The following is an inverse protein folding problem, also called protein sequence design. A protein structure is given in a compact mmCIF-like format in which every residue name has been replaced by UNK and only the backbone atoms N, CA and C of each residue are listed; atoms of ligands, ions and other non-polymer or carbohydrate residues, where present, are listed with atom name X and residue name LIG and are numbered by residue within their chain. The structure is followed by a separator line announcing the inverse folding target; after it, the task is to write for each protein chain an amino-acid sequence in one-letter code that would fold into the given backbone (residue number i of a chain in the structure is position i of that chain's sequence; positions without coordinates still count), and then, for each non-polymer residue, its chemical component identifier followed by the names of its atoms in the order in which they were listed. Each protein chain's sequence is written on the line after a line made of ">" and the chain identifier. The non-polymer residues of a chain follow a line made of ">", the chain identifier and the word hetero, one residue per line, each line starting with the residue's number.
data_IF_305797320504
#
_entry.id   IF_305797320504
#
_cell.length_a   1.000
_cell.length_b   1.000
_cell.length_c   1.000
_cell.angle_alpha   90.00
_cell.angle_beta   90.00
_cell.angle_gamma   90.00
#
_symmetry.space_group_name_H-M   'P 1'
#
loop_
_entity.id
_entity.type
_entity.pdbx_description
1 polymer ?
#
# COMPACT_ATOMS: atom_id res chain seq x y z
N UNK A 1 -10.99 7.80 -15.61
CA UNK A 1 -9.72 7.98 -14.37
C UNK A 1 -9.82 8.52 -13.07
N UNK A 2 -9.17 8.05 -12.07
CA UNK A 2 -9.56 8.06 -10.86
C UNK A 2 -8.53 9.55 -10.87
N UNK A 3 -8.70 10.52 -9.81
CA UNK A 3 -7.59 11.94 -9.28
C UNK A 3 -6.01 11.10 -9.03
N UNK A 4 -5.90 10.05 -8.16
CA UNK A 4 -4.80 9.81 -7.92
C UNK A 4 -3.77 9.33 -9.29
N UNK A 5 -4.91 8.35 -10.61
CA UNK A 5 -3.70 7.88 -11.49
C UNK A 5 -3.84 8.84 -12.30
N UNK A 6 -4.21 10.40 -12.25
CA UNK A 6 -4.12 11.41 -12.73
C UNK A 6 -2.81 12.31 -12.37
N UNK A 7 -2.70 12.09 -11.27
CA UNK A 7 -1.68 13.00 -10.43
C UNK A 7 -0.17 11.95 -10.36
N UNK A 8 -0.46 10.83 -10.73
CA UNK A 8 0.61 9.74 -11.03
C UNK A 8 1.31 10.55 -12.47
N UNK A 9 -0.22 9.99 -13.45
CA UNK A 9 0.73 10.67 -15.26
C UNK A 9 1.35 12.13 -15.04
N UNK A 10 0.82 13.05 -14.27
CA UNK A 10 1.48 14.31 -13.82
C UNK A 10 2.78 14.04 -13.53
N UNK A 11 3.04 13.16 -12.27
CA UNK A 11 4.31 13.33 -11.90
C UNK A 11 5.51 12.53 -12.99
N UNK A 12 4.91 11.25 -13.55
CA UNK A 12 5.72 10.47 -14.59
C UNK A 12 6.02 12.00 -15.96
N UNK A 13 5.07 12.60 -16.39
CA UNK A 13 5.29 13.95 -17.77
C UNK A 13 6.80 14.74 -16.84
N UNK A 14 6.80 14.29 -15.31
CA UNK A 14 7.56 15.75 -14.63
C UNK A 14 9.07 15.00 -14.35
N UNK A 15 8.94 14.18 -14.53
CA UNK A 15 10.00 13.07 -14.25
C UNK A 15 10.71 13.00 -15.80
N UNK A 16 9.86 12.50 -16.68
CA UNK A 16 10.54 12.42 -17.95
C UNK A 16 10.86 13.67 -19.26
N UNK A 17 10.50 14.52 -18.45
CA UNK A 17 11.19 15.98 -18.80
C UNK A 17 12.20 16.63 -18.15
N UNK A 18 12.15 16.17 -17.27
CA UNK A 18 13.48 16.01 -15.72
C UNK A 18 14.88 15.38 -16.89
N UNK A 19 14.80 14.08 -17.03
CA UNK A 19 15.70 13.35 -17.85
C UNK A 19 16.09 14.26 -19.04
N UNK A 20 14.68 15.12 -19.96
CA UNK A 20 15.25 14.98 -21.02
C UNK A 20 15.56 16.63 -20.59
N UNK A 21 16.36 17.08 -19.56
CA UNK A 21 16.19 18.20 -19.22
C UNK A 21 15.93 19.67 -20.05
N UNK A 22 14.58 19.40 -19.93
CA UNK A 22 13.35 20.59 -20.12
C UNK A 22 13.50 22.00 -18.60
N UNK A 23 12.74 22.51 -19.60
CA UNK A 23 12.91 24.04 -18.63
C UNK A 23 12.45 23.71 -16.77
N UNK A 24 13.20 23.95 -16.02
CA UNK A 24 13.20 23.59 -14.63
C UNK A 24 11.63 24.75 -14.51
N UNK A 25 10.95 25.36 -14.89
CA UNK A 25 10.06 25.95 -14.31
C UNK A 25 8.99 25.03 -14.98
N UNK A 26 9.10 24.70 -16.06
CA UNK A 26 7.62 23.58 -16.54
C UNK A 26 8.04 22.05 -15.37
N UNK A 27 8.88 21.60 -15.63
CA UNK A 27 9.59 20.31 -14.56
C UNK A 27 8.67 20.54 -13.37
N UNK A 28 8.95 21.70 -12.46
CA UNK A 28 8.69 21.90 -11.45
C UNK A 28 6.66 22.36 -11.37
N UNK A 29 6.50 23.13 -12.55
CA UNK A 29 4.80 22.72 -13.04
C UNK A 29 4.24 21.34 -12.82
N UNK A 30 4.24 20.65 -13.57
CA UNK A 30 4.21 19.55 -13.54
C UNK A 30 4.25 18.64 -12.36
N UNK A 31 5.32 18.69 -11.70
CA UNK A 31 5.49 18.39 -10.41
C UNK A 31 4.38 19.06 -9.08
N UNK A 32 4.40 20.73 -9.64
CA UNK A 32 3.55 20.98 -8.28
C UNK A 32 1.65 20.73 -8.57
N UNK A 33 1.64 20.44 -9.82
CA UNK A 33 0.34 20.40 -10.32
C UNK A 33 -0.14 18.85 -9.73
N UNK A 34 0.72 17.71 -10.03
CA UNK A 34 0.67 16.62 -9.53
C UNK A 34 0.43 16.71 -7.70
N UNK A 35 0.80 17.10 -7.08
CA UNK A 35 0.98 17.44 -5.87
C UNK A 35 -0.48 18.07 -5.31
N UNK A 36 -0.84 19.42 -6.10
CA UNK A 36 -1.82 20.16 -5.35
C UNK A 36 -3.08 19.27 -6.23
N UNK A 37 -3.32 18.04 -6.78
CA UNK A 37 -4.05 17.26 -6.99
C UNK A 37 -4.15 16.47 -6.13
N UNK A 38 -3.54 15.66 -5.73
CA UNK A 38 -3.50 14.42 -4.86
C UNK A 38 -3.78 15.16 -3.82
N UNK A 39 -3.75 16.67 -3.16
CA UNK A 39 -3.83 17.13 -2.09
C UNK A 39 -5.66 17.72 -2.00
N UNK A 40 -6.09 17.91 -3.42
CA UNK A 40 -7.31 18.43 -3.91
C UNK A 40 -8.45 17.76 -2.93
N UNK A 41 -9.59 18.24 -1.99
CA UNK A 41 -10.48 17.85 -1.52
C UNK A 41 -11.84 17.25 -2.67
N UNK A 42 -11.47 17.66 -3.92
CA UNK A 42 -12.66 18.23 -4.62
C UNK A 42 -13.44 16.67 -5.22
N UNK A 43 -14.46 16.85 -5.96
CA UNK A 43 -14.97 15.49 -6.67
C UNK A 43 -14.51 15.25 -7.88
N UNK A 44 -14.60 14.34 -8.35
CA UNK A 44 -14.28 13.65 -9.89
C UNK A 44 -14.79 14.53 -10.84
N UNK A 45 -15.99 14.90 -10.74
CA UNK A 45 -16.85 15.93 -11.60
C UNK A 45 -15.84 17.29 -11.71
N UNK A 46 -15.43 17.70 -10.83
CA UNK A 46 -14.35 18.60 -10.83
C UNK A 46 -13.15 18.89 -12.09
N UNK A 47 -12.65 17.35 -12.38
CA UNK A 47 -11.94 16.96 -13.23
C UNK A 47 -12.04 17.37 -14.69
N UNK A 48 -13.28 16.99 -15.06
CA UNK A 48 -14.09 17.33 -16.33
C UNK A 48 -13.94 19.15 -16.67
N UNK A 49 -13.93 20.09 -15.53
CA UNK A 49 -14.29 21.16 -15.80
C UNK A 49 -12.58 21.96 -15.71
N UNK A 50 -12.44 22.61 -16.76
CA UNK A 50 -11.04 23.38 -16.93
C UNK A 50 -10.92 24.68 -15.82
N UNK A 51 -12.02 25.04 -16.13
CA UNK A 51 -12.07 26.14 -14.81
C UNK A 51 -11.71 25.87 -13.05
N UNK A 52 -12.67 24.84 -13.54
CA UNK A 52 -12.60 24.30 -11.87
C UNK A 52 -11.36 24.06 -11.59
N UNK A 53 -10.44 23.23 -12.90
CA UNK A 53 -8.93 22.89 -12.54
C UNK A 53 -7.99 24.57 -12.17
N UNK A 54 -8.38 25.04 -13.05
CA UNK A 54 -7.72 26.26 -12.91
C UNK A 54 -7.56 27.14 -11.76
N UNK A 55 -8.51 27.02 -11.01
CA UNK A 55 -8.91 27.49 -9.75
C UNK A 55 -7.83 27.11 -8.91
N UNK A 56 -7.21 25.61 -8.98
CA UNK A 56 -6.51 24.63 -7.97
C UNK A 56 -4.69 25.24 -7.66
N UNK A 57 -4.39 25.88 -6.92
CA UNK A 57 -2.75 26.61 -6.85
C UNK A 57 -2.14 25.80 -6.67
N UNK A 58 -1.35 26.13 -8.10
CA UNK A 58 -0.05 25.59 -9.17
C UNK A 58 -0.71 24.55 -10.66
N UNK A 59 -1.94 24.46 -10.49
CA UNK A 59 -2.40 24.30 -12.02
C UNK A 59 -2.97 25.46 -12.72
N UNK A 60 -1.73 25.96 -14.08
CA UNK A 60 -2.01 26.34 -14.68
C UNK A 60 -3.26 25.92 -15.43
N UNK A 61 -3.42 26.99 -17.13
CA UNK A 61 -4.45 26.46 -17.87
C UNK A 61 -3.50 25.45 -18.97
N UNK A 62 -2.26 25.31 -19.44
CA UNK A 62 -2.24 24.48 -20.11
C UNK A 62 -1.82 22.81 -19.55
N UNK A 63 -2.16 23.01 -18.23
CA UNK A 63 -2.10 21.58 -17.38
C UNK A 63 -3.56 21.51 -17.12
N UNK A 64 -4.62 22.25 -16.99
CA UNK A 64 -5.78 22.07 -16.60
C UNK A 64 -6.13 21.28 -17.78
N UNK A 65 -5.71 21.66 -18.80
CA UNK A 65 -6.30 20.92 -20.28
C UNK A 65 -6.29 19.88 -20.54
N UNK A 66 -4.98 19.53 -19.90
CA UNK A 66 -4.47 18.10 -19.98
C UNK A 66 -4.87 17.12 -19.11
N UNK A 67 -5.28 17.80 -17.58
CA UNK A 67 -6.34 16.82 -16.76
C UNK A 67 -7.23 16.27 -17.54
N UNK A 68 -8.33 17.78 -18.04
CA UNK A 68 -9.16 17.29 -19.01
C UNK A 68 -9.48 16.39 -19.65
N UNK A 69 -8.58 16.39 -20.76
CA UNK A 69 -8.30 15.08 -21.23
C UNK A 69 -7.98 13.76 -20.79
N UNK A 70 -6.88 13.86 -19.95
CA UNK A 70 -6.99 12.41 -19.19
C UNK A 70 -8.23 11.97 -18.80
N UNK A 71 -8.99 12.79 -17.89
CA UNK A 71 -10.31 12.35 -17.58
C UNK A 71 -11.05 12.27 -18.47
N UNK A 72 -11.16 12.72 -19.91
CA UNK A 72 -12.10 12.24 -20.13
C UNK A 72 -11.67 11.28 -21.10
N UNK A 73 -10.85 10.82 -21.62
CA UNK A 73 -10.40 10.09 -23.02
C UNK A 73 -9.87 8.95 -21.86
N UNK A 74 -9.17 8.86 -20.87
CA UNK A 74 -8.07 8.08 -20.03
C UNK A 74 -6.95 8.16 -20.82
N UNK A 75 -6.31 8.80 -22.00
CA UNK A 75 -5.14 8.70 -22.50
C UNK A 75 -4.63 10.40 -22.61
N UNK A 76 -3.62 10.59 -23.03
CA UNK A 76 -3.08 11.73 -22.91
C UNK A 76 -1.39 11.66 -24.17
N UNK A 77 -1.97 12.40 -25.24
CA UNK A 77 -0.92 12.35 -26.08
C UNK A 77 0.13 12.74 -25.91
N UNK A 78 0.39 14.21 -25.43
CA UNK A 78 1.79 14.43 -24.74
C UNK A 78 2.51 13.70 -24.16
N UNK A 79 1.53 12.88 -23.41
CA UNK A 79 2.72 11.63 -22.52
C UNK A 79 2.96 10.78 -23.41
N UNK A 80 2.25 10.39 -24.28
CA UNK A 80 2.74 9.31 -25.34
C UNK A 80 3.96 9.41 -26.33
N UNK A 81 3.72 10.95 -26.74
CA UNK A 81 4.73 11.62 -27.60
C UNK A 81 6.28 11.64 -26.45
N UNK A 82 6.27 12.05 -25.25
CA UNK A 82 7.24 12.04 -24.52
C UNK A 82 7.62 10.54 -24.26
N UNK A 83 6.64 9.71 -23.58
CA UNK A 83 7.56 8.23 -23.82
C UNK A 83 8.21 7.52 -25.05
N UNK A 84 7.85 8.12 -25.98
CA UNK A 84 8.59 7.61 -27.29
C UNK A 84 10.10 8.31 -27.03
N UNK A 85 9.88 9.04 -26.63
CA UNK A 85 11.73 9.88 -26.91
C UNK A 85 12.38 8.90 -26.05
N UNK A 86 12.02 7.66 -24.81
CA UNK A 86 12.71 7.37 -24.13
C UNK A 86 12.50 5.58 -24.18
N UNK A 87 13.47 4.58 -24.12
CA UNK A 87 13.41 3.68 -23.63
C UNK A 87 12.17 3.01 -22.79
N UNK A 88 11.04 2.46 -23.11
CA UNK A 88 10.23 1.58 -22.19
C UNK A 88 11.14 1.54 -20.92
N UNK A 89 11.86 0.82 -20.83
CA UNK A 89 12.58 0.04 -19.43
C UNK A 89 13.51 1.33 -18.50
N UNK A 90 13.40 2.71 -18.99
CA UNK A 90 14.09 3.33 -18.29
C UNK A 90 13.72 4.27 -17.50
N UNK A 91 12.12 4.01 -17.07
CA UNK A 91 11.51 4.68 -15.84
C UNK A 91 11.42 3.64 -15.35
N UNK A 92 12.23 2.19 -15.07
CA UNK A 92 12.12 1.18 -14.33
C UNK A 92 13.28 2.26 -13.11
N UNK A 93 14.32 2.25 -13.81
CA UNK A 93 15.72 3.32 -12.87
C UNK A 93 15.26 3.81 -11.82
N UNK A 94 14.05 4.86 -12.12
CA UNK A 94 13.66 5.83 -11.05
C UNK A 94 12.70 5.01 -9.55
N UNK A 95 12.84 3.36 -9.68
CA UNK A 95 12.71 3.07 -8.59
C UNK A 95 13.70 2.24 -8.00
N UNK A 96 15.21 2.21 -8.00
CA UNK A 96 16.32 2.20 -7.80
C UNK A 96 16.55 2.94 -6.48
N UNK A 97 16.36 3.25 -5.37
CA UNK A 97 16.90 4.33 -4.35
C UNK A 97 18.56 4.90 -4.54
N UNK A 98 18.27 5.80 -4.61
CA UNK A 98 19.62 6.94 -4.96
C UNK A 98 19.60 6.91 -5.95
N UNK A 99 19.05 6.66 -6.96
CA UNK A 99 18.79 7.29 -8.64
C UNK A 99 17.70 8.24 -9.21
N UNK A 100 18.33 9.78 -9.34
CA UNK A 100 17.01 10.30 -9.87
C UNK A 100 17.69 10.41 -11.30
N UNK A 101 16.62 11.56 -11.59
CA UNK A 101 16.64 12.03 -13.02
C UNK A 101 18.15 12.03 -13.72
N UNK A 102 19.18 13.05 -13.05
CA UNK A 102 20.36 13.85 -13.50
C UNK A 102 21.82 12.60 -13.53
N UNK A 103 21.22 11.54 -12.30
CA UNK A 103 22.05 9.94 -12.46
C UNK A 103 21.47 9.12 -13.56
N UNK A 104 20.16 8.98 -13.64
CA UNK A 104 19.75 8.08 -14.96
C UNK A 104 19.86 9.16 -16.08
N UNK A 105 19.93 10.33 -16.44
CA UNK A 105 20.62 10.53 -17.83
C UNK A 105 21.78 10.35 -18.19
N UNK A 106 22.91 11.05 -16.77
CA UNK A 106 24.25 9.98 -17.31
C UNK A 106 24.51 8.85 -17.48
N UNK A 107 23.93 8.05 -16.82
CA UNK A 107 23.71 6.39 -17.16
C UNK A 107 23.53 6.34 -18.61
N UNK A 108 22.42 6.52 -19.10
CA UNK A 108 21.81 7.08 -20.37
C UNK A 108 22.40 7.39 -21.34
N UNK A 109 23.36 8.68 -21.20
CA UNK A 109 23.91 9.26 -22.25
C UNK A 109 25.57 8.72 -22.45
N UNK A 110 25.82 8.34 -21.12
CA UNK A 110 27.56 8.14 -21.58
C UNK A 110 27.71 6.88 -21.28
N UNK A 111 27.07 5.70 -20.76
CA UNK A 111 27.03 4.54 -20.51
C UNK A 111 25.83 3.47 -21.83
N UNK A 112 24.65 4.17 -22.34
CA UNK A 112 24.02 3.48 -23.03
C UNK A 112 22.99 2.34 -22.25
N UNK A 113 23.16 3.05 -20.68
CA UNK A 113 22.52 1.97 -20.25
C UNK A 113 20.90 2.45 -20.22
N UNK A 114 19.90 1.70 -20.17
CA UNK A 114 18.11 1.80 -20.09
C UNK A 114 17.19 1.12 -20.00
N UNK A 115 17.94 0.13 -19.09
CA UNK A 115 17.60 -1.18 -18.43
C UNK A 115 18.20 -1.29 -16.57
N UNK A 116 17.22 -2.25 -15.97
CA UNK A 116 18.31 -2.49 -14.51
C UNK A 116 19.31 -3.65 -14.84
N UNK A 117 18.93 -4.14 -15.94
CA UNK A 117 19.57 -5.37 -16.07
C UNK A 117 21.20 -4.68 -16.79
N UNK A 118 20.65 -3.92 -17.49
CA UNK A 118 22.33 -3.10 -18.28
C UNK A 118 23.15 -2.58 -17.09
N UNK A 119 22.36 -1.73 -15.91
CA UNK A 119 22.91 -1.20 -14.99
C UNK A 119 23.61 -2.04 -13.90
N UNK A 120 23.04 -3.13 -13.74
CA UNK A 120 23.33 -4.33 -12.93
C UNK A 120 24.88 -4.64 -13.56
N UNK A 121 24.96 -5.41 -15.13
CA UNK A 121 26.30 -5.80 -15.47
C UNK A 121 26.90 -4.59 -15.39
N UNK A 122 26.22 -2.93 -15.81
CA UNK A 122 27.83 -2.19 -15.79
C UNK A 122 28.25 -2.05 -14.22
N UNK A 123 27.58 -2.25 -13.11
CA UNK A 123 27.93 -1.76 -11.61
C UNK A 123 29.18 -3.75 -11.41
N UNK A 124 28.37 -4.86 -12.12
CA UNK A 124 29.53 -5.77 -11.72
C UNK A 124 30.72 -5.35 -12.52
N UNK A 125 30.70 -4.70 -13.79
CA UNK A 125 31.90 -4.56 -14.26
C UNK A 125 32.70 -3.39 -14.04
N UNK A 126 32.06 -2.71 -12.41
CA UNK A 126 33.00 -1.90 -12.45
C UNK A 126 32.69 -0.36 -13.11
N UNK A 127 32.01 -0.22 -13.96
CA UNK A 127 31.79 1.07 -15.07
C UNK A 127 30.90 2.22 -14.45
N UNK A 128 30.16 1.83 -13.74
CA UNK A 128 29.30 2.97 -12.97
C UNK A 128 29.87 3.62 -11.89
N UNK A 129 31.48 3.38 -11.15
CA UNK A 129 31.82 3.92 -10.43
C UNK A 129 33.30 5.09 -10.91
N UNK A 130 33.36 4.65 -12.45
CA UNK A 130 33.80 5.80 -13.53
C UNK A 130 33.30 7.03 -14.06
N UNK A 131 31.87 7.08 -13.16
CA UNK A 131 31.42 8.45 -14.43
C UNK A 131 31.23 9.44 -13.29
N UNK A 132 31.34 10.07 -13.97
CA UNK A 132 31.50 11.67 -12.67
C UNK A 132 30.45 11.60 -11.47
N UNK A 133 30.55 11.89 -10.71
CA UNK A 133 29.24 12.02 -9.82
C UNK A 133 28.55 10.67 -9.26
N UNK A 134 29.54 9.59 -9.37
CA UNK A 134 28.72 8.05 -8.84
C UNK A 134 30.48 7.77 -7.71
N UNK A 135 31.41 7.55 -8.20
CA UNK A 135 32.46 6.99 -7.73
C UNK A 135 31.59 5.29 -7.09
N UNK A 136 33.18 5.02 -6.19
CA UNK A 136 32.47 3.69 -5.71
C UNK A 136 31.55 2.96 -4.73
N UNK A 137 31.74 4.11 -4.10
CA UNK A 137 30.35 4.84 -2.91
C UNK A 137 29.09 4.66 -3.22
N UNK A 138 28.79 5.00 -4.55
CA UNK A 138 26.99 4.95 -4.91
C UNK A 138 26.76 3.87 -5.76
N UNK A 139 28.14 3.43 -6.38
CA UNK A 139 28.22 1.96 -7.50
C UNK A 139 27.67 1.15 -6.12
N UNK A 140 27.70 1.10 -4.92
CA UNK A 140 28.14 -0.15 -3.98
C UNK A 140 26.42 -0.06 -3.57
N UNK A 141 25.99 1.18 -3.26
CA UNK A 141 24.75 1.11 -3.19
C UNK A 141 23.77 1.15 -4.15
N UNK A 142 23.93 0.99 -5.45
CA UNK A 142 23.29 1.02 -6.47
C UNK A 142 23.28 -0.33 -6.52
N UNK A 143 24.26 -1.22 -6.91
CA UNK A 143 24.50 -2.35 -6.60
C UNK A 143 23.64 -2.99 -5.79
N UNK A 144 23.55 -2.87 -4.44
CA UNK A 144 23.06 -3.44 -2.86
C UNK A 144 21.59 -2.77 -3.33
N UNK A 145 20.55 -2.00 -4.08
CA UNK A 145 19.70 -1.74 -4.14
C UNK A 145 19.00 -2.18 -5.50
N UNK A 146 19.75 -2.26 -5.89
CA UNK A 146 19.33 -3.34 -7.60
C UNK A 146 19.06 -4.46 -6.99
N UNK A 147 20.30 -5.62 -6.45
CA UNK A 147 20.47 -6.71 -5.69
C UNK A 147 18.82 -7.21 -4.75
N UNK A 148 18.90 -5.67 -3.57
CA UNK A 148 17.75 -6.08 -2.82
C UNK A 148 16.44 -5.94 -4.07
N UNK A 149 16.43 -4.89 -4.70
CA UNK A 149 15.18 -4.49 -5.93
C UNK A 149 14.98 -6.33 -6.40
N UNK A 150 15.69 -7.15 -6.89
CA UNK A 150 15.85 -8.47 -7.34
C UNK A 150 15.49 -9.27 -6.78
N UNK A 151 15.65 -9.18 -5.18
CA UNK A 151 14.81 -10.02 -4.18
C UNK A 151 13.56 -9.75 -3.90
N UNK A 152 13.28 -8.40 -4.54
CA UNK A 152 12.01 -7.56 -4.01
C UNK A 152 11.29 -7.93 -4.89
N UNK A 153 11.25 -8.35 -5.80
CA UNK A 153 10.14 -8.83 -6.73
C UNK A 153 9.29 -9.75 -6.01
N UNK A 154 9.01 -9.62 -4.66
CA UNK A 154 7.66 -8.05 -5.04
C UNK A 154 6.12 -8.79 -5.40
N UNK A 155 6.52 -10.39 -6.09
CA UNK A 155 5.43 -10.50 -6.57
C UNK A 155 5.66 -12.37 -6.44
N UNK A 156 5.02 -13.48 -5.91
CA UNK A 156 4.87 -14.30 -5.41
C UNK A 156 3.86 -15.50 -5.84
N UNK A 157 3.89 -16.54 -7.01
CA UNK A 157 2.65 -16.90 -7.23
C UNK A 157 2.33 -17.42 -5.53
N UNK A 158 1.18 -17.68 -5.63
CA UNK A 158 0.38 -18.19 -4.20
C UNK A 158 0.78 -19.70 -4.19
N UNK A 159 1.10 -20.62 -5.45
CA UNK A 159 1.60 -22.41 -4.61
C UNK A 159 3.32 -22.21 -4.56
N UNK A 160 4.02 -20.84 -4.91
CA UNK A 160 5.09 -20.75 -4.67
C UNK A 160 5.27 -20.64 -3.26
N UNK A 161 4.48 -20.02 -2.57
CA UNK A 161 5.11 -19.34 -0.91
C UNK A 161 4.40 -19.94 -0.39
N UNK A 162 3.13 -21.32 -0.46
CA UNK A 162 1.91 -21.97 0.57
C UNK A 162 2.93 -22.57 1.39
N UNK A 163 3.64 -23.36 1.00
CA UNK A 163 4.29 -24.38 1.40
C UNK A 163 5.20 -23.87 2.94
N UNK A 164 5.85 -22.68 2.36
CA UNK A 164 6.20 -21.84 3.78
C UNK A 164 5.27 -21.04 4.41
N UNK A 165 4.41 -20.39 4.15
CA UNK A 165 3.19 -19.73 4.68
C UNK A 165 2.61 -20.66 5.77
N UNK A 166 2.19 -22.15 5.47
CA UNK A 166 1.23 -23.24 6.07
C UNK A 166 2.43 -23.65 7.28
N UNK A 167 3.67 -23.96 6.87
CA UNK A 167 4.41 -24.24 7.93
C UNK A 167 4.88 -23.36 8.93
N UNK A 168 5.21 -21.93 8.31
CA UNK A 168 5.55 -21.15 9.81
C UNK A 168 3.96 -21.28 10.42
N UNK A 169 2.69 -21.23 9.50
CA UNK A 169 1.33 -21.00 10.55
C UNK A 169 1.15 -22.18 11.80
N UNK A 170 1.53 -23.18 11.11
CA UNK A 170 1.57 -24.77 11.92
C UNK A 170 2.86 -24.58 13.00
N UNK A 171 3.99 -24.04 12.68
CA UNK A 171 4.99 -24.51 13.54
C UNK A 171 4.43 -23.32 14.71
N UNK A 172 3.95 -22.46 14.01
CA UNK A 172 3.29 -20.88 15.38
C UNK A 172 2.38 -21.58 15.98
N UNK A 173 1.12 -22.26 15.58
CA UNK A 173 -0.27 -23.10 16.26
C UNK A 173 0.58 -23.99 17.17
N UNK A 174 1.66 -24.64 17.08
CA UNK A 174 2.54 -25.53 17.62
C UNK A 174 3.25 -24.95 19.09
N UNK A 175 3.33 -23.73 18.76
CA UNK A 175 3.82 -22.77 19.93
C UNK A 175 2.72 -22.75 21.29
N UNK A 176 3.49 -23.27 22.70
CA UNK A 176 2.71 -23.36 23.69
C UNK A 176 2.03 -22.09 24.10
N UNK A 177 2.63 -20.94 23.87
CA UNK A 177 1.70 -19.77 24.34
C UNK A 177 1.04 -18.74 22.87
N UNK A 178 0.91 -19.69 21.93
CA UNK A 178 -0.04 -19.36 20.87
C UNK A 178 -1.11 -19.92 21.00
N UNK A 179 -2.72 -19.09 21.01
CA UNK A 179 -3.99 -19.38 21.45
C UNK A 179 -4.78 -19.44 19.80
N UNK A 180 -3.97 -19.07 19.01
CA UNK A 180 -4.74 -18.73 17.63
C UNK A 180 -3.79 -18.22 16.72
N UNK A 181 -4.01 -18.94 15.70
CA UNK A 181 -2.86 -18.74 14.58
C UNK A 181 -3.52 -18.48 13.30
N UNK A 182 -3.51 -17.69 12.10
CA UNK A 182 -3.46 -17.77 11.12
C UNK A 182 -2.87 -16.84 10.22
N UNK A 183 -2.50 -17.09 8.76
CA UNK A 183 -2.52 -16.45 7.66
C UNK A 183 -3.28 -15.67 6.91
N UNK A 184 -3.07 -14.06 7.17
CA UNK A 184 -4.00 -13.27 7.04
C UNK A 184 -3.51 -12.79 5.45
N UNK A 185 -4.04 -11.06 5.19
CA UNK A 185 -3.43 -10.33 4.08
C UNK A 185 -3.96 -11.28 2.53
N UNK A 186 -3.32 -10.77 1.75
CA UNK A 186 -3.59 -11.40 0.29
C UNK A 186 -3.57 -12.99 0.31
N UNK A 187 -2.72 -13.36 0.71
CA UNK A 187 -2.64 -14.98 0.92
C UNK A 187 -4.18 -15.39 1.37
N UNK A 188 -4.67 -15.37 2.55
CA UNK A 188 -5.47 -15.36 3.32
C UNK A 188 -7.37 -15.38 2.09
N UNK A 189 -7.02 -14.28 1.21
CA UNK A 189 -7.75 -14.18 0.28
C UNK A 189 -7.54 -14.97 -1.23
N UNK A 190 -6.47 -15.74 -1.28
CA UNK A 190 -6.35 -16.46 -2.33
C UNK A 190 -5.57 -15.62 -3.36
N UNK A 191 -5.40 -14.69 -3.72
CA UNK A 191 -4.36 -14.21 -4.87
C UNK A 191 -3.64 -14.72 -5.25
N UNK A 192 -3.68 -14.46 -6.76
CA UNK A 192 -3.10 -15.67 -7.25
C UNK A 192 -1.18 -15.26 -7.31
N UNK A 193 -1.29 -13.75 -7.07
CA UNK A 193 0.16 -13.00 -7.00
C UNK A 193 0.27 -12.71 -5.20
N UNK A 194 1.14 -12.92 -4.15
CA UNK A 194 1.31 -12.54 -2.61
C UNK A 194 2.49 -11.77 -2.81
N UNK A 195 2.48 -10.52 -2.01
CA UNK A 195 3.55 -9.64 -2.17
C UNK A 195 4.31 -9.81 -0.56
N UNK A 196 3.26 -10.24 0.20
CA UNK A 196 3.85 -10.13 1.30
C UNK A 196 3.11 -11.76 2.49
N UNK A 197 3.35 -12.21 3.39
CA UNK A 197 2.52 -13.06 4.29
C UNK A 197 2.43 -12.24 5.56
N UNK A 198 1.39 -11.87 5.78
CA UNK A 198 0.92 -11.28 6.99
C UNK A 198 0.17 -12.81 8.07
N UNK A 199 1.10 -12.86 9.38
CA UNK A 199 0.68 -14.14 10.46
C UNK A 199 0.04 -13.00 11.59
N UNK A 200 -0.92 -13.46 12.12
CA UNK A 200 -2.07 -13.11 13.09
C UNK A 200 -1.63 -13.96 14.35
N UNK A 201 -1.18 -13.77 15.41
CA UNK A 201 -1.37 -14.88 16.82
C UNK A 201 -2.29 -13.96 17.68
N UNK A 202 -2.98 -14.60 18.21
CA UNK A 202 -3.34 -14.33 19.09
C UNK A 202 -2.64 -15.11 20.37
N UNK A 203 -2.28 -14.03 21.55
CA UNK A 203 -1.20 -14.79 22.67
C UNK A 203 -1.38 -14.06 24.00
N UNK A 204 -1.09 -14.53 25.27
CA UNK A 204 -1.12 -13.74 26.79
C UNK A 204 0.95 -13.13 26.88
N UNK A 205 1.65 -14.00 25.88
CA UNK A 205 3.12 -13.46 25.86
C UNK A 205 4.11 -13.64 24.23
N UNK A 206 3.41 -12.30 23.79
CA UNK A 206 3.71 -11.38 23.04
C UNK A 206 5.44 -11.55 22.70
N UNK A 207 6.17 -11.97 23.45
CA UNK A 207 7.41 -11.81 23.57
C UNK A 207 7.95 -13.08 23.25
N UNK A 208 7.57 -14.18 23.64
CA UNK A 208 7.84 -15.56 23.54
C UNK A 208 7.46 -15.88 22.00
N UNK A 209 6.44 -15.30 21.64
CA UNK A 209 6.15 -15.74 20.09
C UNK A 209 7.20 -14.95 19.20
N UNK A 210 6.84 -13.66 19.53
CA UNK A 210 8.35 -13.36 18.47
C UNK A 210 9.49 -13.66 18.30
N UNK A 211 10.29 -14.31 19.59
CA UNK A 211 11.43 -14.61 19.92
C UNK A 211 11.45 -15.86 19.34
N UNK A 212 10.56 -16.98 18.98
CA UNK A 212 10.39 -18.05 18.29
C UNK A 212 10.12 -17.73 16.87
N UNK A 213 9.18 -16.80 16.17
CA UNK A 213 9.57 -16.38 14.99
C UNK A 213 10.52 -16.03 14.21
N UNK A 214 11.80 -14.97 15.10
CA UNK A 214 12.74 -14.62 14.39
C UNK A 214 13.75 -15.90 14.05
N UNK A 215 13.59 -16.97 15.61
CA UNK A 215 14.84 -17.76 15.25
C UNK A 215 14.29 -19.21 14.09
N UNK A 216 13.43 -18.51 13.64
CA UNK A 216 12.78 -19.87 12.63
C UNK A 216 13.55 -19.91 11.50
N UNK A 217 13.79 -21.55 11.31
CA UNK A 217 14.69 -21.81 10.12
C UNK A 217 14.71 -21.60 8.85
N UNK A 218 13.02 -20.82 8.36
CA UNK A 218 12.59 -20.00 7.21
C UNK A 218 12.84 -18.64 7.49
N UNK A 219 13.37 -18.13 8.23
CA UNK A 219 13.89 -16.51 8.42
C UNK A 219 15.31 -16.50 7.84
N UNK A 220 15.97 -15.44 7.22
CA UNK A 220 17.05 -15.00 6.84
C UNK A 220 17.38 -14.19 7.61
N UNK A 221 16.39 -12.85 7.44
CA UNK A 221 17.14 -11.62 8.00
C UNK A 221 15.76 -10.52 8.76
N UNK A 222 16.20 -9.92 9.92
CA UNK A 222 14.91 -9.30 10.73
C UNK A 222 14.83 -7.84 9.76
N UNK A 223 13.77 -7.75 9.46
CA UNK A 223 13.39 -5.97 8.87
C UNK A 223 13.40 -5.22 10.00
N UNK A 224 12.53 -5.94 10.91
CA UNK A 224 11.85 -4.54 11.84
C UNK A 224 11.82 -5.29 13.33
N UNK A 225 11.62 -5.12 14.26
CA UNK A 225 11.51 -5.74 15.66
C UNK A 225 10.38 -4.58 16.34
N UNK A 226 8.87 -5.05 16.95
CA UNK A 226 8.48 -4.48 18.06
C UNK A 226 7.65 -4.94 18.56
N UNK A 227 7.13 -4.50 19.85
CA UNK A 227 6.18 -5.17 21.11
C UNK A 227 4.92 -5.86 20.65
N UNK A 228 4.29 -5.41 19.23
CA UNK A 228 3.15 -6.49 18.35
C UNK A 228 3.39 -6.64 17.09
N UNK A 229 4.29 -5.78 16.52
CA UNK A 229 4.65 -6.16 15.36
C UNK A 229 6.00 -6.68 15.11
N UNK A 230 6.30 -7.83 14.26
CA UNK A 230 7.74 -8.14 13.50
C UNK A 230 7.39 -8.56 12.25
N UNK A 231 8.46 -8.11 11.51
CA UNK A 231 8.82 -8.22 9.91
C UNK A 231 10.04 -8.88 9.68
N UNK A 232 10.17 -9.84 8.99
CA UNK A 232 10.88 -10.56 8.62
C UNK A 232 11.41 -10.89 7.47
N UNK A 233 12.66 -10.99 6.91
CA UNK A 233 13.03 -11.74 5.42
C UNK A 233 12.64 -13.32 5.26
N UNK A 234 11.83 -14.26 5.11
CA UNK A 234 12.42 -15.19 4.31
C UNK A 234 13.46 -15.99 3.23
N UNK A 235 14.11 -16.86 3.43
CA UNK A 235 14.85 -17.53 2.61
C UNK A 235 14.71 -17.60 1.01
N UNK A 236 13.23 -17.60 1.13
CA UNK A 236 12.55 -17.33 -0.45
C UNK A 236 12.41 -15.91 -0.76
N UNK A 237 13.02 -15.07 0.10
CA UNK A 237 12.74 -13.70 -0.65
C UNK A 237 12.13 -12.58 -0.30
N UNK A 238 10.80 -13.64 -0.02
CA UNK A 238 8.96 -12.99 0.68
C UNK A 238 8.82 -12.57 2.06
N UNK A 239 8.80 -10.86 1.97
CA UNK A 239 8.53 -10.86 3.37
C UNK A 239 7.21 -11.19 4.02
N UNK A 240 8.10 -11.19 5.50
CA UNK A 240 7.02 -12.14 6.28
C UNK A 240 6.35 -11.16 7.67
N UNK A 241 5.16 -10.67 7.82
CA UNK A 241 5.40 -9.96 9.29
C UNK A 241 4.07 -10.52 9.73
N UNK A 242 4.97 -11.04 11.64
CA UNK A 242 3.85 -11.53 12.39
C UNK A 242 3.33 -10.14 13.30
N UNK A 243 2.12 -10.13 13.49
CA UNK A 243 1.24 -9.68 14.68
C UNK A 243 0.69 -10.24 15.73
N UNK A 244 1.13 -10.12 16.56
CA UNK A 244 0.53 -10.37 18.24
C UNK A 244 0.03 -9.44 19.08
N UNK A 245 -1.62 -10.38 19.10
CA UNK A 245 -2.22 -9.57 19.76
C UNK A 245 -3.17 -10.24 20.96
N UNK A 246 -4.47 -10.13 21.34
CA UNK A 246 -4.89 -10.59 22.76
C UNK A 246 -6.09 -11.33 22.14
N UNK A 247 -6.31 -12.52 22.57
CA UNK A 247 -8.08 -13.19 22.64
C UNK A 247 -8.93 -12.20 22.04
N UNK A 248 -9.20 -11.25 22.80
CA UNK A 248 -10.29 -10.18 22.29
C UNK A 248 -10.21 -9.18 20.99
N UNK A 249 -8.92 -9.24 21.17
CA UNK A 249 -8.16 -8.11 19.77
C UNK A 249 -8.30 -8.94 18.35
N UNK A 250 -8.01 -10.46 18.75
CA UNK A 250 -7.71 -11.62 17.30
C UNK A 250 -8.66 -11.49 15.99
N UNK A 251 -10.23 -11.61 16.53
CA UNK A 251 -11.41 -11.36 15.35
C UNK A 251 -11.40 -10.13 14.71
N UNK A 252 -10.98 -9.02 15.33
CA UNK A 252 -10.92 -7.87 14.16
C UNK A 252 -9.79 -7.76 13.84
N UNK A 253 -8.36 -7.95 14.42
CA UNK A 253 -7.29 -8.18 13.28
C UNK A 253 -7.23 -9.48 12.50
N UNK A 254 -7.69 -10.47 12.80
CA UNK A 254 -7.52 -11.57 11.75
C UNK A 254 -8.49 -10.75 10.65
N UNK A 255 -9.60 -10.09 10.85
CA UNK A 255 -10.51 -9.65 9.74
C UNK A 255 -9.83 -7.77 9.27
N UNK A 256 -8.84 -7.11 9.68
CA UNK A 256 -8.24 -6.08 9.38
C UNK A 256 -7.55 -6.29 8.68
N UNK A 257 -6.43 -7.25 9.01
CA UNK A 257 -4.90 -7.95 8.59
C UNK A 257 -5.37 -8.89 6.93
N UNK A 258 -6.89 -9.39 6.92
CA UNK A 258 -7.16 -10.10 5.47
C UNK A 258 -7.41 -9.29 4.81
N UNK A 259 -8.03 -7.76 5.06
CA UNK A 259 -8.23 -7.05 4.34
C UNK A 259 -9.77 -7.97 2.99
N UNK A 260 -9.96 -7.28 1.89
CA UNK A 260 -8.78 -6.19 1.60
C UNK A 260 -9.31 -4.54 1.97
N UNK A 261 -8.10 -4.22 1.50
CA UNK A 261 -8.32 -2.35 1.97
C UNK A 261 -9.25 -1.78 2.09
N UNK A 262 -10.08 -1.88 0.52
CA UNK A 262 -11.83 -1.45 0.34
C UNK A 262 -12.45 -2.36 1.14
N UNK A 263 -12.47 -3.52 1.06
CA UNK A 263 -13.46 -4.50 2.29
C UNK A 263 -13.12 -3.59 3.84
N UNK A 264 -12.05 -3.35 4.00
CA UNK A 264 -11.90 -2.89 5.34
C UNK A 264 -12.48 -1.21 5.48
N UNK A 265 -12.69 -0.31 4.42
CA UNK A 265 -12.98 0.88 4.33
C UNK A 265 -14.53 0.80 4.38
N UNK A 266 -15.51 -0.40 3.63
CA UNK A 266 -16.32 -0.71 3.32
C UNK A 266 -16.97 -1.52 4.88
N UNK A 267 -16.50 -2.44 6.00
CA UNK A 267 -17.05 -2.71 7.26
C UNK A 267 -16.65 -1.41 8.17
N UNK A 268 -16.18 -0.65 8.13
CA UNK A 268 -16.17 0.71 8.65
C UNK A 268 -16.82 1.52 8.01
N UNK A 269 -17.32 1.63 7.45
CA UNK A 269 -18.64 2.94 7.10
C UNK A 269 -19.76 2.30 7.40
N UNK A 270 -19.64 1.17 7.71
CA UNK A 270 -21.30 0.25 8.07
C UNK A 270 -21.23 0.53 9.12
N UNK A 271 -20.07 0.28 10.32
CA UNK A 271 -19.59 0.76 11.95
C UNK A 271 -20.04 2.21 11.85
N UNK A 272 -19.63 2.89 11.54
CA UNK A 272 -20.00 4.56 11.90
C UNK A 272 -21.18 4.73 11.34
N UNK A 273 -22.40 4.06 10.08
CA UNK A 273 -23.34 4.07 10.18
C UNK A 273 -24.13 4.04 11.48
N UNK A 274 -23.79 3.04 12.39
CA UNK A 274 -24.15 2.30 13.21
C UNK A 274 -23.77 3.04 14.69
N UNK A 275 -22.85 4.07 14.37
CA UNK A 275 -22.54 4.67 15.56
C UNK A 275 -21.48 4.03 16.15
N UNK A 276 -20.49 3.25 15.75
CA UNK A 276 -19.64 2.61 16.12
C UNK A 276 -18.36 2.71 15.11
N UNK A 277 -16.76 2.66 16.28
CA UNK A 277 -15.61 3.14 15.06
C UNK A 277 -15.78 1.48 15.13
N UNK A 278 -14.82 1.11 14.08
CA UNK A 278 -14.42 -0.26 14.13
C UNK A 278 -12.58 -0.12 13.62
N UNK A 279 -12.01 -0.89 14.17
CA UNK A 279 -10.51 -1.07 14.07
C UNK A 279 -9.89 -2.41 14.21
N UNK A 280 -8.66 -2.48 13.53
CA UNK A 280 -7.57 -3.44 14.45
C UNK A 280 -7.77 -4.15 15.27
N UNK A 281 -8.32 -3.67 16.59
CA UNK A 281 -8.11 -4.32 17.94
C UNK A 281 -9.87 -4.31 18.26
N UNK A 282 -10.72 -3.65 17.91
CA UNK A 282 -11.83 -3.39 18.81
C UNK A 282 -13.18 -3.07 17.99
N UNK A 283 -14.09 -2.98 17.75
CA UNK A 283 -15.71 -2.10 17.95
C UNK A 283 -15.51 -1.74 19.11
N UNK A 284 -15.70 0.43 18.71
CA UNK A 284 -16.10 1.03 20.15
C UNK A 284 -17.21 1.95 19.68
N UNK A 285 -17.90 2.63 20.61
CA UNK A 285 -18.68 3.48 20.57
C UNK A 285 -17.63 4.71 19.65
N UNK A 286 -18.91 5.43 18.83
CA UNK A 286 -18.02 6.37 17.86
C UNK A 286 -18.36 8.02 19.30
N UNK A 287 -16.75 8.46 18.91
CA UNK A 287 -16.52 9.63 19.89
C UNK A 287 -17.57 10.63 19.70
N UNK A 288 -17.95 11.35 20.88
CA UNK A 288 -19.03 12.85 20.27
C UNK A 288 -17.82 13.62 19.79
N UNK A 289 -18.39 14.07 18.13
CA UNK A 289 -17.97 15.40 17.93
C UNK A 289 -17.09 16.48 18.35
N UNK A 290 -15.73 16.85 18.69
CA UNK A 290 -15.56 18.23 19.49
C UNK A 290 -16.46 19.40 18.76
N UNK A 291 -16.76 19.38 17.73
CA UNK A 291 -17.94 20.59 17.66
C UNK A 291 -18.92 20.80 17.75
N UNK A 292 -19.47 19.40 18.21
CA UNK A 292 -20.70 19.47 18.80
C UNK A 292 -20.72 20.29 20.31
N UNK A 293 -19.47 20.36 20.95
CA UNK A 293 -19.59 21.00 22.14
C UNK A 293 -19.86 22.75 22.00
N UNK A 294 -20.46 23.03 21.04
CA UNK A 294 -20.84 24.46 20.86
C UNK A 294 -22.05 24.34 21.37
N UNK A 295 -23.26 23.25 21.18
CA UNK A 295 -24.65 23.46 21.50
C UNK A 295 -24.92 22.78 22.55
N UNK A 296 -25.97 23.38 22.83
CA UNK A 296 -26.88 23.36 24.78
C UNK A 296 -26.10 22.71 25.81
N UNK A 297 -25.90 23.84 26.47
CA UNK A 297 -25.83 23.73 28.01
C UNK A 297 -27.02 23.91 28.44
N UNK A 298 -27.76 22.80 29.20
CA UNK A 298 -29.32 22.68 29.68
C UNK A 298 -30.13 21.47 29.30
N UNK A 299 -30.18 20.98 28.49
CA UNK A 299 -30.52 20.04 28.23
C UNK A 299 -30.01 18.87 28.53
N UNK A 300 -30.35 17.37 29.12
CA UNK A 300 -29.75 16.26 29.21
C UNK A 300 -30.11 15.44 28.19
N UNK A 301 -29.67 15.66 27.06
CA UNK A 301 -29.91 14.76 25.84
C UNK A 301 -29.39 13.33 26.29
N UNK A 302 -30.70 12.67 26.93
CA UNK A 302 -30.25 10.80 26.66
C UNK A 302 -29.98 10.70 25.28
N UNK A 303 -28.68 10.46 25.67
CA UNK A 303 -28.52 9.90 24.09
C UNK A 303 -28.84 8.14 24.23
N UNK A 304 -29.18 7.38 23.10
CA UNK A 304 -29.93 6.48 22.89
C UNK A 304 -28.13 5.24 23.43
N UNK A 305 -28.47 4.42 24.64
CA UNK A 305 -27.66 3.61 24.58
C UNK A 305 -27.21 2.61 23.44
N UNK A 306 -26.48 2.89 22.75
CA UNK A 306 -25.81 2.21 21.80
C UNK A 306 -25.35 1.33 22.49
N UNK A 307 -25.99 0.02 22.56
CA UNK A 307 -25.07 -1.15 22.63
C UNK A 307 -23.68 -1.91 21.82
N UNK A 308 -22.81 -1.96 22.14
CA UNK A 308 -21.87 -2.67 21.38
C UNK A 308 -22.07 -4.29 21.40
N UNK A 309 -22.32 -4.67 20.32
CA UNK A 309 -22.07 -6.05 20.14
C UNK A 309 -20.66 -6.71 20.79
N UNK A 310 -20.96 -7.79 21.53
CA UNK A 310 -19.92 -8.78 21.60
C UNK A 310 -19.34 -9.87 20.60
N UNK A 311 -18.41 -9.28 20.63
CA UNK A 311 -17.22 -10.10 19.03
C UNK A 311 -16.42 -10.87 20.01
N UNK A 312 -16.58 -12.47 19.87
CA UNK A 312 -16.06 -13.62 19.97
C UNK A 312 -15.11 -13.74 18.48
N UNK A 313 -16.00 -14.06 17.39
CA UNK A 313 -15.13 -14.62 16.51
C UNK A 313 -15.29 -13.56 15.64
N UNK A 314 -14.93 -13.80 13.65
CA UNK A 314 -14.35 -12.69 12.78
C UNK A 314 -16.11 -12.51 12.33
N UNK A 315 -16.81 -14.08 12.71
CA UNK A 315 -18.27 -14.08 11.75
C UNK A 315 -19.46 -13.42 13.04
N UNK A 316 -18.83 -13.22 14.29
CA UNK A 316 -19.68 -11.83 15.14
C UNK A 316 -19.55 -9.84 14.67
N UNK A 317 -18.11 -9.96 13.87
CA UNK A 317 -18.17 -8.75 13.09
C UNK A 317 -19.20 -8.70 11.99
N UNK A 318 -19.27 -9.58 11.37
CA UNK A 318 -20.24 -9.48 10.16
C UNK A 318 -21.83 -9.66 10.87
N UNK A 319 -22.23 -10.38 11.63
CA UNK A 319 -23.31 -10.51 12.08
C UNK A 319 -23.83 -9.12 12.73
N UNK A 320 -22.69 -8.07 13.76
CA UNK A 320 -22.54 -7.20 13.90
C UNK A 320 -23.18 -6.01 12.87
N UNK A 321 -22.50 -6.41 12.05
CA UNK A 321 -22.86 -4.94 11.06
C UNK A 321 -24.41 -5.73 10.15
N UNK A 322 -24.63 -6.65 10.50
CA UNK A 322 -26.17 -7.31 10.11
C UNK A 322 -25.74 -7.60 8.27
N UNK A 323 -24.59 -8.39 8.60
CA UNK A 323 -24.41 -9.35 7.60
C UNK A 323 -23.86 -10.03 7.86
N UNK A 324 -24.08 -11.30 6.51
CA UNK A 324 -23.79 -12.88 6.61
C UNK A 324 -22.32 -13.07 6.59
N UNK A 325 -21.65 -13.91 6.99
CA UNK A 325 -20.02 -14.16 7.18
C UNK A 325 -19.75 -14.04 5.95
N UNK A 326 -18.47 -12.60 5.03
CA UNK A 326 -18.00 -13.21 4.16
C UNK A 326 -16.84 -13.87 3.94
N UNK A 327 -16.57 -14.80 3.46
CA UNK A 327 -15.46 -15.54 2.96
C UNK A 327 -14.02 -14.97 2.67
N UNK A 328 -12.72 -15.06 3.36
CA UNK A 328 -11.94 -14.24 2.71
C UNK A 328 -11.43 -14.44 1.63
N UNK A 329 -11.95 -15.08 0.30
CA UNK A 329 -11.35 -15.22 -0.64
C UNK A 329 -12.56 -14.29 -1.48
N UNK A 330 -13.78 -13.65 -0.76
CA UNK A 330 -14.49 -12.52 -1.98
C UNK A 330 -14.56 -11.23 -1.42
N UNK A 331 -13.51 -11.27 -0.21
CA UNK A 331 -13.13 -9.51 0.49
C UNK A 331 -12.37 -8.59 -0.73
N UNK A 332 -12.92 -8.51 -1.57
CA UNK A 332 -12.42 -7.78 -2.67
C UNK A 332 -13.30 -6.24 -3.06
N UNK A 333 -14.12 -6.01 -2.50
CA UNK A 333 -15.39 -5.07 -2.70
C UNK A 333 -16.04 -4.93 -4.21
N UNK A 334 -16.08 -6.10 -4.39
CA UNK A 334 -16.91 -6.32 -5.86
C UNK A 334 -18.21 -7.07 -6.22
N UNK A 335 -19.15 -6.35 -5.20
CA UNK A 335 -20.54 -6.97 -4.56
C UNK A 335 -20.56 -8.21 -3.37
N UNK A 336 -19.65 -8.82 -2.74
CA UNK A 336 -19.92 -8.99 -1.77
C UNK A 336 -20.49 -8.83 -0.50
N UNK A 337 -20.53 -7.36 -0.11
CA UNK A 337 -21.54 -6.93 0.69
C UNK A 337 -23.41 -6.58 0.05
N UNK A 338 -23.10 -6.49 -0.78
CA UNK A 338 -24.93 -6.45 -1.86
C UNK A 338 -25.14 -8.07 -1.41
N UNK A 339 -24.50 -9.41 -1.86
CA UNK A 339 -24.93 -10.36 -1.52
C UNK A 339 -25.08 -11.17 -0.35
N UNK A 340 -24.01 -10.32 1.40
CA UNK A 340 -24.13 -10.44 2.34
C UNK A 340 -25.18 -9.66 2.87
N UNK A 341 -25.57 -8.90 2.43
CA UNK A 341 -27.27 -8.09 2.66
C UNK A 341 -28.36 -9.31 2.50
N UNK A 342 -28.46 -9.71 1.40
CA UNK A 342 -29.45 -10.52 1.16
C UNK A 342 -29.08 -11.95 1.62
N UNK A 343 -29.90 -11.60 3.18
CA UNK A 343 -29.83 -12.71 3.90
C UNK A 343 -30.70 -14.42 3.21
N UNK A 344 -30.34 -15.35 3.11
CA UNK A 344 -31.07 -16.57 2.33
C UNK A 344 -32.21 -17.11 3.66
#
# INVERSE_FOLDING_TARGET
>A
MTKSQIAEVLEEIATLLELKDENPFKIRAYANAARSLETFGGNLADLQDEEALGKIPGIGKAIAAKIKELAGTGKLKYLEELRAEFPAAILELFSISGLGAKKIKALYEQLQISSIEQLREACELGRVAQLPGFGETTQAKICTAIEQRAKHFGYFQFGQIAAEAETLRRDLAAHADALQVDVAGSYRRRREIVRDVDLVVATKKPAAITEFFIKHALVESIIAQGPTKTSVRLRSGIQCDLRVVSSAEYPFALNYFTGSKEHNIEMRSRALERGWTLNEYRLARLPPDPKAKKLRAGQAVRRPTIKIPTVREEADLYRALALDFVPPELRENCGEFEAAEKHS
#
